data_IF_267322391678
#
_entry.id   IF_267322391678
#
_cell.length_a   1.000
_cell.length_b   1.000
_cell.length_c   1.000
_cell.angle_alpha   90.00
_cell.angle_beta   90.00
_cell.angle_gamma   90.00
#
_symmetry.space_group_name_H-M   'P 1'
#
loop_
_entity.id
_entity.type
_entity.pdbx_description
1 polymer ?
#
# COMPACT_ATOMS: atom_id res chain seq x y z
N UNK A 1 19.98 -0.95 4.07
CA UNK A 1 18.73 -0.35 3.39
C UNK A 1 17.79 0.11 4.42
N UNK A 2 17.12 0.99 4.10
CA UNK A 2 16.07 1.92 5.36
C UNK A 2 15.07 1.69 4.59
N UNK A 3 13.65 1.11 5.23
CA UNK A 3 12.26 1.35 4.41
C UNK A 3 11.90 2.14 5.39
N UNK A 4 10.35 3.08 5.22
CA UNK A 4 8.87 3.18 5.23
C UNK A 4 8.22 2.63 5.51
N UNK A 5 7.73 2.68 6.71
CA UNK A 5 6.70 1.69 6.62
C UNK A 5 5.13 3.02 6.76
N UNK A 6 3.98 2.87 5.76
CA UNK A 6 3.16 3.64 5.71
C UNK A 6 1.78 3.13 5.74
N UNK A 7 0.52 3.20 6.56
CA UNK A 7 -0.91 2.54 6.37
C UNK A 7 -1.99 3.52 6.21
N UNK A 8 -2.78 2.83 5.96
CA UNK A 8 -4.20 3.52 5.84
C UNK A 8 -4.79 4.94 5.22
N UNK A 9 -4.15 5.31 4.37
CA UNK A 9 -3.90 6.40 3.84
C UNK A 9 -5.24 7.19 3.33
N UNK A 10 -6.06 6.13 2.97
CA UNK A 10 -7.68 6.57 2.46
C UNK A 10 -7.76 7.62 1.86
N UNK A 11 -7.28 7.74 0.48
CA UNK A 11 -7.59 8.45 -0.61
C UNK A 11 -8.83 8.74 -0.71
N UNK A 12 -9.37 9.96 -0.75
CA UNK A 12 -10.62 10.28 -0.81
C UNK A 12 -11.73 10.07 0.20
N UNK A 13 -10.77 10.14 1.77
CA UNK A 13 -11.60 10.10 2.95
C UNK A 13 -12.61 10.89 2.92
N UNK A 14 -13.71 10.98 3.71
CA UNK A 14 -14.66 11.73 4.41
C UNK A 14 -15.66 11.90 2.81
N UNK A 15 -16.02 11.05 1.89
CA UNK A 15 -16.49 11.56 0.64
C UNK A 15 -15.79 12.35 -0.08
N UNK A 16 -14.61 12.21 -0.58
CA UNK A 16 -13.80 12.88 -1.29
C UNK A 16 -13.54 14.51 -0.63
N UNK A 17 -13.85 14.46 0.50
CA UNK A 17 -13.27 16.07 1.19
C UNK A 17 -12.23 16.65 0.99
N UNK A 18 -11.99 18.03 0.12
CA UNK A 18 -10.93 18.79 0.08
C UNK A 18 -10.53 19.28 0.99
N UNK A 19 -10.67 19.46 2.00
CA UNK A 19 -10.25 19.87 3.40
C UNK A 19 -9.29 18.59 3.75
N UNK A 20 -9.37 17.30 3.96
CA UNK A 20 -8.90 16.49 4.02
C UNK A 20 -8.02 15.85 3.13
N UNK A 21 -8.65 16.42 1.98
CA UNK A 21 -7.27 16.12 0.64
C UNK A 21 -6.32 16.80 1.30
N UNK A 22 -6.64 18.34 1.15
CA UNK A 22 -5.35 19.40 1.33
C UNK A 22 -4.51 19.17 2.56
N UNK A 23 -4.89 18.40 3.28
CA UNK A 23 -4.26 18.44 4.99
C UNK A 23 -3.22 17.46 4.23
N UNK A 24 -3.57 16.22 3.66
CA UNK A 24 -2.96 14.85 3.53
C UNK A 24 -1.98 15.36 2.35
N UNK A 25 -2.05 16.01 1.50
CA UNK A 25 -1.52 16.43 -0.01
C UNK A 25 -0.27 17.54 0.73
N UNK A 26 -0.17 18.45 1.86
CA UNK A 26 0.30 18.89 2.77
C UNK A 26 1.47 18.45 3.55
N UNK A 27 0.63 16.81 4.13
CA UNK A 27 1.78 16.26 4.71
C UNK A 27 2.93 15.41 3.65
N UNK A 28 2.54 14.63 2.69
CA UNK A 28 3.14 14.29 1.54
C UNK A 28 4.23 14.98 0.62
N UNK A 29 3.94 16.57 0.47
CA UNK A 29 4.49 17.26 0.06
C UNK A 29 5.69 18.22 0.95
N UNK A 30 5.29 18.40 2.21
CA UNK A 30 6.01 19.09 3.45
C UNK A 30 7.00 18.02 4.07
N UNK A 31 6.09 17.07 4.25
CA UNK A 31 6.61 16.20 5.66
C UNK A 31 7.12 14.89 4.81
N UNK A 32 5.90 13.81 3.99
CA UNK A 32 7.09 12.76 3.82
C UNK A 32 8.12 12.24 2.93
N UNK A 33 7.51 12.75 1.90
CA UNK A 33 8.98 13.32 0.78
C UNK A 33 10.48 13.50 0.96
N UNK A 34 9.68 14.95 1.82
CA UNK A 34 11.53 15.67 1.94
C UNK A 34 12.16 14.91 3.27
N UNK A 35 11.17 13.83 4.29
CA UNK A 35 11.99 13.29 5.21
C UNK A 35 12.76 11.86 3.91
N UNK A 36 12.22 11.25 3.37
CA UNK A 36 12.38 10.43 2.44
C UNK A 36 13.98 10.88 2.23
N UNK A 37 13.86 12.16 1.12
CA UNK A 37 14.85 12.11 0.65
C UNK A 37 15.81 12.75 2.03
N UNK A 38 15.94 13.22 3.14
CA UNK A 38 16.73 13.66 3.93
C UNK A 38 17.19 12.76 4.82
N UNK A 39 16.66 11.20 4.61
CA UNK A 39 17.30 10.04 5.07
C UNK A 39 17.74 9.04 4.43
N UNK A 40 17.50 9.15 3.56
CA UNK A 40 18.19 8.42 1.38
C UNK A 40 17.09 7.13 1.81
N UNK A 41 15.57 7.00 2.15
CA UNK A 41 14.87 6.35 2.07
C UNK A 41 14.73 5.68 0.44
N UNK A 42 14.52 4.64 0.15
CA UNK A 42 14.59 4.18 -1.13
C UNK A 42 13.69 2.73 -1.53
N UNK A 43 12.66 2.87 -0.22
CA UNK A 43 11.97 1.34 -0.57
C UNK A 43 10.72 1.89 0.65
N UNK A 44 9.66 1.82 -0.21
CA UNK A 44 8.54 2.02 0.77
C UNK A 44 7.70 1.00 0.91
N UNK A 45 7.15 1.09 1.66
CA UNK A 45 6.13 -0.63 2.55
C UNK A 45 4.87 0.11 2.57
N UNK A 46 3.73 -0.05 2.21
CA UNK A 46 2.56 0.06 2.78
C UNK A 46 1.63 -1.09 2.84
N UNK A 47 1.10 -0.47 4.15
CA UNK A 47 0.26 -1.63 5.17
C UNK A 47 -1.40 -1.90 4.91
N UNK A 48 -1.71 -1.78 3.68
CA UNK A 48 -2.88 -1.54 2.75
C UNK A 48 -3.79 -0.36 3.10
N UNK A 49 -4.98 -0.16 2.88
CA UNK A 49 -6.61 0.61 2.60
C UNK A 49 -5.85 1.81 2.01
N UNK A 50 -4.92 1.81 1.11
CA UNK A 50 -4.58 3.09 0.94
C UNK A 50 -5.90 3.83 -0.10
N UNK A 51 -7.02 3.85 -0.46
CA UNK A 51 -8.14 4.13 -1.02
C UNK A 51 -9.23 4.03 0.30
N UNK A 52 -10.23 4.72 0.22
CA UNK A 52 -11.41 5.11 1.10
C UNK A 52 -12.68 3.99 1.24
N UNK A 53 -12.73 4.33 -0.42
CA UNK A 53 -13.75 3.60 -0.90
C UNK A 53 -13.72 2.08 -1.57
N UNK A 54 -14.35 1.63 -1.57
CA UNK A 54 -13.91 -0.08 -2.18
C UNK A 54 -14.51 -0.42 -3.07
N UNK A 55 -15.69 0.53 -3.35
CA UNK A 55 -16.06 0.22 -5.06
C UNK A 55 -15.76 1.67 -6.39
N UNK A 56 -15.48 1.85 -5.92
CA UNK A 56 -14.83 3.28 -6.87
C UNK A 56 -13.83 4.73 -6.18
N UNK A 57 -13.64 5.36 -7.03
CA UNK A 57 -12.76 6.27 -6.81
C UNK A 57 -12.70 7.45 -7.59
N UNK A 58 -12.80 8.78 -7.40
CA UNK A 58 -13.45 9.79 -7.85
C UNK A 58 -12.00 10.32 -8.69
N UNK A 59 -12.39 10.80 -10.17
CA UNK A 59 -11.01 11.47 -10.66
C UNK A 59 -10.38 12.83 -10.07
N UNK A 60 -11.07 13.37 -9.31
CA UNK A 60 -10.05 14.09 -8.04
C UNK A 60 -9.20 13.69 -7.48
N UNK A 61 -9.72 12.51 -6.91
CA UNK A 61 -8.95 11.59 -5.43
C UNK A 61 -7.83 10.92 -6.32
N UNK A 62 -8.54 10.22 -7.61
CA UNK A 62 -7.19 9.69 -8.22
C UNK A 62 -6.15 10.84 -8.88
N UNK A 63 -6.38 12.18 -9.34
CA UNK A 63 -5.26 12.83 -9.53
C UNK A 63 -4.74 13.18 -8.65
N UNK A 64 -5.15 13.43 -7.37
CA UNK A 64 -4.21 14.24 -6.23
C UNK A 64 -3.65 12.54 -5.67
N UNK A 65 -4.11 11.98 -5.74
CA UNK A 65 -3.19 10.74 -5.46
C UNK A 65 -1.79 10.36 -6.37
N UNK A 66 -2.07 10.66 -7.57
CA UNK A 66 -1.16 10.35 -8.72
C UNK A 66 0.15 11.07 -8.23
N UNK A 67 -0.66 12.42 -8.16
CA UNK A 67 0.17 14.00 -8.29
C UNK A 67 1.38 14.20 -7.28
N UNK A 68 0.92 13.72 -5.90
CA UNK A 68 0.97 13.84 -4.71
C UNK A 68 1.43 12.56 -4.08
N UNK A 69 1.30 11.53 -4.42
CA UNK A 69 1.82 9.98 -4.06
C UNK A 69 2.61 9.05 -5.36
N UNK A 70 2.06 8.69 -6.16
CA UNK A 70 2.79 8.11 -7.20
C UNK A 70 3.69 8.82 -7.64
N UNK A 71 3.47 9.85 -8.68
CA UNK A 71 4.28 10.62 -9.14
C UNK A 71 5.88 11.00 -8.61
N UNK A 72 5.59 11.55 -7.35
CA UNK A 72 6.87 11.76 -6.52
C UNK A 72 7.77 10.25 -5.87
N UNK A 73 7.31 9.57 -6.17
CA UNK A 73 7.50 7.93 -5.79
C UNK A 73 8.82 7.80 -7.10
N UNK A 74 7.99 7.68 -8.25
CA UNK A 74 8.61 7.31 -9.76
C UNK A 74 9.65 8.54 -9.78
N UNK A 75 9.67 9.46 -9.96
CA UNK A 75 10.67 10.57 -9.79
C UNK A 75 11.91 10.16 -9.16
N UNK A 76 11.68 9.52 -7.61
CA UNK A 76 12.85 9.22 -6.87
C UNK A 76 13.11 7.62 -7.09
N UNK A 77 12.59 6.93 -8.27
CA UNK A 77 12.72 5.51 -7.92
C UNK A 77 12.86 4.74 -6.92
N UNK A 78 11.47 5.15 -6.58
CA UNK A 78 11.16 4.38 -5.11
C UNK A 78 10.32 3.25 -5.23
N UNK A 79 11.40 2.04 -4.34
CA UNK A 79 10.73 0.51 -4.77
C UNK A 79 9.87 0.41 -3.45
N UNK A 80 8.32 0.72 -4.19
CA UNK A 80 7.19 0.32 -4.08
C UNK A 80 6.28 -1.12 -3.62
N UNK A 81 6.47 -1.64 -2.56
CA UNK A 81 5.21 -2.66 -2.25
C UNK A 81 4.30 -2.02 -0.84
N UNK A 82 3.25 -2.58 -1.47
CA UNK A 82 2.14 -2.84 -0.97
C UNK A 82 1.53 -3.95 -0.60
N UNK A 83 0.70 -4.35 0.70
CA UNK A 83 -0.38 -4.78 1.10
C UNK A 83 -2.06 -4.70 0.64
N UNK A 84 -2.65 -5.77 0.70
CA UNK A 84 -4.15 -5.63 -0.26
C UNK A 84 -4.68 -5.08 1.32
N UNK A 85 -5.57 -3.98 1.74
CA UNK A 85 -6.05 -3.77 2.57
C UNK A 85 -7.43 -3.90 2.72
N UNK A 86 -8.39 -4.30 3.47
CA UNK A 86 -10.23 -4.02 3.69
C UNK A 86 -11.04 -3.00 2.75
N UNK A 87 -10.45 -1.67 2.77
CA UNK A 87 -11.02 -0.90 1.94
C UNK A 87 -10.18 -1.37 0.25
N UNK A 88 -9.32 -1.80 0.24
CA UNK A 88 -8.68 -1.50 -1.12
C UNK A 88 -9.53 -2.78 -1.99
N UNK A 89 -10.61 -3.82 -1.39
CA UNK A 89 -11.08 -5.01 -2.06
C UNK A 89 -12.75 -4.78 -2.31
N UNK A 90 -13.35 -4.82 -3.62
CA UNK A 90 -14.40 -4.68 -3.91
C UNK A 90 -15.59 -5.13 -3.24
N UNK A 91 -15.04 -6.50 -2.77
CA UNK A 91 -15.77 -8.19 -2.66
C UNK A 91 -14.93 -8.24 -1.69
N UNK A 92 -15.78 -8.65 0.41
CA UNK A 92 -15.13 -9.21 0.92
C UNK A 92 -14.88 -10.48 1.43
N UNK A 93 -14.94 -11.05 0.34
CA UNK A 93 -14.67 -12.75 0.26
C UNK A 93 -13.05 -12.99 -0.82
N UNK A 94 -12.36 -12.24 -1.13
CA UNK A 94 -11.61 -12.18 -2.08
C UNK A 94 -10.54 -11.08 -2.51
N UNK A 95 -9.05 -10.85 -2.57
CA UNK A 95 -8.28 -10.14 -2.86
C UNK A 95 -7.71 -10.03 -4.30
N UNK A 96 -8.70 -10.73 -5.04
CA UNK A 96 -8.06 -10.88 -6.57
C UNK A 96 -8.12 -9.48 -7.24
N UNK A 97 -9.54 -8.53 -7.20
CA UNK A 97 -9.71 -8.07 -8.11
C UNK A 97 -9.27 -6.41 -6.49
N UNK A 98 -8.39 -5.97 -6.69
CA UNK A 98 -8.53 -5.02 -5.66
C UNK A 98 -7.64 -3.63 -6.44
N UNK A 99 -7.96 -2.17 -5.82
CA UNK A 99 -7.68 -1.02 -6.71
C UNK A 99 -6.34 -1.10 -6.85
N UNK A 100 -5.28 -1.68 -5.95
CA UNK A 100 -4.07 -1.11 -6.13
C UNK A 100 -3.48 -1.74 -7.12
N UNK A 101 -4.60 -3.17 -8.12
CA UNK A 101 -3.71 -3.91 -9.36
C UNK A 101 -4.62 -2.42 -10.36
N UNK A 102 -5.81 -2.33 -9.81
CA UNK A 102 -6.95 -1.73 -11.30
C UNK A 102 -5.69 -0.53 -11.34
N UNK A 103 -5.54 0.19 -10.44
CA UNK A 103 -4.91 1.62 -10.49
C UNK A 103 -3.34 2.03 -11.07
N UNK A 104 -2.62 1.09 -10.41
CA UNK A 104 -1.02 0.85 -10.77
C UNK A 104 -1.18 0.11 -12.00
N UNK A 105 -1.66 -1.12 -12.18
CA UNK A 105 -1.65 -2.32 -13.20
C UNK A 105 0.17 -2.94 -12.45
N UNK A 106 0.51 -3.12 -13.45
CA UNK A 106 2.10 -3.60 -13.65
C UNK A 106 3.14 -3.01 -13.25
N UNK A 107 3.48 -1.42 -13.71
CA UNK A 107 3.90 -0.42 -13.64
C UNK A 107 4.88 0.77 -12.14
N UNK A 108 3.73 -0.24 -11.39
CA UNK A 108 4.25 0.81 -10.20
C UNK A 108 4.53 -0.24 -9.01
N UNK A 109 5.58 -0.94 -8.95
CA UNK A 109 6.01 -1.71 -7.21
C UNK A 109 5.62 -3.27 -7.78
N UNK A 110 5.44 -3.42 -6.41
CA UNK A 110 4.86 -4.92 -6.15
C UNK A 110 3.97 -4.86 -5.18
N UNK A 111 2.59 -5.44 -5.59
CA UNK A 111 0.91 -5.47 -4.91
C UNK A 111 1.37 -7.06 -4.68
N UNK A 112 0.72 -6.79 -3.38
CA UNK A 112 0.79 -8.48 -2.59
C UNK A 112 -0.85 -8.31 -1.99
N UNK A 113 -1.64 -9.71 -3.47
CA UNK A 113 -3.38 -10.03 -2.50
C UNK A 113 -3.31 -10.75 -1.75
N UNK A 114 -1.73 -11.82 -2.11
CA UNK A 114 -2.15 -13.06 -1.51
C UNK A 114 -0.41 -13.37 -0.59
N UNK A 115 -0.58 -13.98 0.49
CA UNK A 115 -0.21 -14.28 1.74
C UNK A 115 1.07 -14.58 1.30
N UNK A 116 2.78 -13.99 0.76
CA UNK A 116 3.52 -14.26 0.29
C UNK A 116 5.31 -13.66 1.03
N UNK A 117 6.27 -14.29 0.70
CA UNK A 117 7.38 -14.01 1.26
C UNK A 117 7.96 -12.89 0.46
N UNK A 118 8.61 -11.77 1.11
CA UNK A 118 9.40 -10.94 0.12
C UNK A 118 10.94 -10.80 0.94
N UNK A 119 11.73 -10.77 0.39
CA UNK A 119 13.19 -10.48 0.53
C UNK A 119 13.56 -8.77 0.28
N UNK A 120 14.31 -8.47 1.68
CA UNK A 120 14.45 -6.84 1.88
C UNK A 120 16.46 -7.00 2.23
N UNK A 121 17.06 -6.54 1.11
CA UNK A 121 18.57 -6.84 1.62
C UNK A 121 18.67 -8.17 2.76
N UNK A 122 18.61 -9.51 2.25
CA UNK A 122 18.56 -10.34 3.12
C UNK A 122 17.38 -10.64 3.96
N UNK A 123 16.81 -9.12 4.63
CA UNK A 123 15.75 -9.69 5.37
C UNK A 123 14.67 -10.32 4.94
N UNK A 124 13.89 -11.16 5.44
CA UNK A 124 13.23 -11.95 4.99
C UNK A 124 11.74 -11.91 5.95
N UNK A 125 10.73 -11.22 5.17
CA UNK A 125 9.41 -10.78 5.26
C UNK A 125 8.01 -11.26 4.84
N UNK A 126 7.11 -11.54 5.61
CA UNK A 126 6.10 -12.11 4.94
C UNK A 126 5.10 -10.95 5.00
N UNK A 127 4.78 -11.07 3.89
CA UNK A 127 3.30 -9.87 3.30
C UNK A 127 2.56 -10.58 3.68
N UNK A 128 1.45 -10.42 4.81
CA UNK A 128 0.44 -10.78 4.81
C UNK A 128 -1.01 -9.89 4.75
N UNK A 129 -1.41 -9.22 2.94
CA UNK A 129 -2.40 -8.77 2.94
C UNK A 129 -3.70 -9.24 3.83
N UNK A 130 -4.97 -8.31 3.84
CA UNK A 130 -6.06 -8.77 4.44
C UNK A 130 -6.81 -10.24 4.17
N UNK A 131 -6.74 -11.18 5.30
CA UNK A 131 -7.29 -11.94 5.30
C UNK A 131 -9.03 -12.50 5.49
N UNK A 132 -9.55 -12.94 4.79
CA UNK A 132 -10.72 -13.52 4.27
C UNK A 132 -10.98 -14.92 4.02
N UNK A 133 -12.54 -15.51 4.12
CA UNK A 133 -12.73 -16.52 4.18
C UNK A 133 -12.11 -17.41 2.86
N UNK A 134 -12.01 -17.13 1.83
CA UNK A 134 -11.01 -17.07 0.86
C UNK A 134 -9.50 -18.25 1.05
N UNK A 135 -8.79 -17.30 1.35
CA UNK A 135 -7.45 -17.23 1.53
C UNK A 135 -7.31 -17.54 3.40
N UNK A 136 -8.19 -17.60 4.16
CA UNK A 136 -7.45 -17.78 5.47
C UNK A 136 -6.63 -19.00 5.52
N UNK A 137 -7.14 -20.38 5.10
CA UNK A 137 -6.48 -21.70 5.18
C UNK A 137 -4.59 -21.25 4.59
N UNK A 138 -4.95 -20.91 3.34
CA UNK A 138 -3.46 -20.53 3.12
C UNK A 138 -2.67 -19.65 3.60
N UNK A 139 -3.26 -18.14 4.09
CA UNK A 139 -2.80 -17.79 5.49
C UNK A 139 -1.98 -18.02 5.99
N UNK A 140 -3.00 -18.97 7.23
CA UNK A 140 -2.12 -19.23 8.28
C UNK A 140 -1.33 -20.62 7.92
N UNK A 141 -1.57 -21.46 7.21
CA UNK A 141 -0.60 -22.32 6.35
C UNK A 141 0.73 -21.66 6.40
N UNK A 142 1.53 -20.98 5.55
CA UNK A 142 1.98 -19.65 4.86
C UNK A 142 3.13 -19.02 6.50
N UNK A 143 2.18 -18.78 7.47
CA UNK A 143 2.68 -18.06 8.49
C UNK A 143 3.21 -19.05 9.52
N UNK A 144 3.08 -20.47 9.76
CA UNK A 144 3.00 -21.44 10.39
C UNK A 144 4.46 -21.93 9.65
N UNK A 145 4.48 -21.82 8.65
CA UNK A 145 5.62 -22.64 7.39
C UNK A 145 6.98 -21.50 7.02
N UNK A 146 6.55 -20.32 7.56
CA UNK A 146 7.86 -19.50 7.30
C UNK A 146 8.75 -19.45 7.83
N UNK A 147 9.86 -19.13 7.47
CA UNK A 147 11.44 -18.67 8.26
C UNK A 147 11.54 -17.16 8.27
N UNK A 148 10.87 -16.74 7.66
CA UNK A 148 10.83 -15.00 7.91
C UNK A 148 10.81 -14.40 9.18
N UNK A 149 11.91 -13.42 9.49
CA UNK A 149 11.88 -12.62 10.67
C UNK A 149 10.94 -12.16 11.12
N UNK A 150 10.39 -11.30 10.34
CA UNK A 150 9.50 -10.13 10.45
C UNK A 150 7.83 -10.66 9.57
N UNK A 151 6.81 -10.03 10.26
CA UNK A 151 5.32 -9.94 9.09
C UNK A 151 4.84 -8.98 9.36
N UNK A 152 4.76 -8.54 8.30
CA UNK A 152 3.56 -7.03 7.70
C UNK A 152 1.99 -7.74 8.03
N UNK A 153 1.10 -7.29 8.70
CA UNK A 153 -0.13 -7.56 8.02
C UNK A 153 -1.09 -6.38 8.24
N UNK A 154 -2.36 -6.08 7.72
CA UNK A 154 -3.53 -6.00 7.74
C UNK A 154 -4.24 -6.61 7.93
#
# INVERSE_FOLDING_TARGET
>A
MKIALITDTHWGARNDSQVFTDYFTDFYDNVFFPYIDDHDIDTIVHLGDIVDRRKFISYVTLRSFRDHFVQPMADRNINFHCIVGNHDIPYRNTNDINAMREIFGSSVGKIYWETQEASFDGLKILMMPWINNTNYNSAINKMEQTDAQVMFGH
#
